data_IF_340277326197
#
_entry.id   IF_340277326197
#
_cell.length_a   1.000
_cell.length_b   1.000
_cell.length_c   1.000
_cell.angle_alpha   90.00
_cell.angle_beta   90.00
_cell.angle_gamma   90.00
#
_symmetry.space_group_name_H-M   'P 1'
#
loop_
_entity.id
_entity.type
_entity.pdbx_description
1 polymer ?
#
# COMPACT_ATOMS: atom_id res chain seq x y z
N UNK A 1 2.73 -11.34 3.40
CA UNK A 1 2.69 -12.11 4.09
C UNK A 1 1.61 -13.37 3.54
N UNK A 2 2.06 -14.63 4.09
CA UNK A 2 1.39 -15.58 3.22
C UNK A 2 -0.17 -15.10 3.96
N UNK A 3 -0.93 -15.51 3.04
CA UNK A 3 -2.58 -15.99 3.44
C UNK A 3 -3.48 -14.55 3.20
N UNK A 4 -2.65 -13.66 3.41
CA UNK A 4 -3.57 -12.13 3.21
C UNK A 4 -3.29 -11.23 1.91
N UNK A 5 -4.53 -11.08 1.37
CA UNK A 5 -5.01 -10.37 0.48
C UNK A 5 -3.94 -8.84 0.92
N UNK A 6 -3.29 -8.54 -0.62
CA UNK A 6 -2.48 -7.59 -1.04
C UNK A 6 -2.59 -6.73 -2.04
N UNK A 7 -2.22 -5.27 -1.87
CA UNK A 7 -2.84 -4.30 -3.26
C UNK A 7 -1.62 -4.77 -4.04
N UNK A 8 -0.76 -5.50 -3.64
CA UNK A 8 0.51 -5.11 -4.39
C UNK A 8 0.97 -6.80 -4.96
N UNK A 9 1.63 -6.71 -5.75
CA UNK A 9 2.00 -7.53 -6.94
C UNK A 9 2.90 -8.68 -5.99
N UNK A 10 2.40 -10.36 -5.49
CA UNK A 10 2.95 -11.39 -5.23
C UNK A 10 4.19 -11.78 -5.45
N UNK A 11 4.54 -11.02 -6.26
CA UNK A 11 6.36 -11.13 -6.36
C UNK A 11 7.05 -10.23 -5.61
N UNK A 12 6.34 -9.56 -4.99
CA UNK A 12 6.72 -8.52 -3.85
C UNK A 12 7.38 -9.01 -2.44
N UNK A 13 8.21 -10.11 -3.23
CA UNK A 13 8.47 -11.14 -1.81
C UNK A 13 9.64 -10.58 -0.68
N UNK A 14 10.16 -9.29 -0.23
CA UNK A 14 11.04 -8.44 0.32
C UNK A 14 12.58 -9.30 -0.06
N UNK A 15 12.79 -9.36 -1.09
CA UNK A 15 14.24 -9.90 -1.61
C UNK A 15 15.22 -8.89 -1.53
N UNK A 16 14.82 -7.59 -1.44
CA UNK A 16 16.02 -6.63 -1.23
C UNK A 16 16.34 -6.49 0.30
N UNK A 17 15.43 -6.71 1.63
CA UNK A 17 15.54 -6.75 2.90
C UNK A 17 16.24 -7.64 2.98
N UNK A 18 16.49 -9.11 2.19
CA UNK A 18 16.90 -10.40 2.80
C UNK A 18 18.34 -9.80 2.28
N UNK A 19 18.18 -9.55 1.35
CA UNK A 19 19.76 -9.35 0.65
C UNK A 19 20.62 -8.71 1.53
N UNK A 20 20.13 -7.42 1.93
CA UNK A 20 20.60 -6.44 2.71
C UNK A 20 20.83 -7.64 3.93
N UNK A 21 20.21 -8.04 4.92
CA UNK A 21 19.90 -8.20 6.01
C UNK A 21 21.34 -9.32 6.44
N UNK A 22 21.32 -10.09 4.65
CA UNK A 22 22.50 -11.01 5.29
C UNK A 22 23.84 -10.41 4.98
N UNK A 23 23.86 -9.27 3.90
CA UNK A 23 25.11 -8.68 4.50
C UNK A 23 25.36 -8.04 5.61
N UNK A 24 24.28 -7.89 7.13
CA UNK A 24 24.59 -7.54 8.22
C UNK A 24 24.10 -6.23 7.88
N UNK A 25 23.40 -5.62 6.97
CA UNK A 25 21.94 -4.60 7.20
C UNK A 25 21.61 -3.92 8.63
N UNK A 26 21.05 -3.35 9.30
CA UNK A 26 20.32 -3.19 10.28
C UNK A 26 18.84 -2.92 10.11
N UNK A 27 17.84 -3.44 10.50
CA UNK A 27 16.56 -3.69 9.86
C UNK A 27 16.33 -2.54 11.19
N UNK A 28 14.78 -2.06 10.79
CA UNK A 28 14.46 -1.21 11.99
C UNK A 28 12.72 -0.99 11.77
N UNK A 29 11.85 -1.03 12.42
CA UNK A 29 10.27 -0.93 12.45
C UNK A 29 10.04 -2.50 11.45
N UNK A 30 10.23 -3.11 11.17
CA UNK A 30 10.05 -3.90 10.31
C UNK A 30 8.14 -4.99 11.02
N UNK A 31 8.17 -4.58 11.97
CA UNK A 31 7.38 -5.04 12.46
C UNK A 31 5.75 -4.36 11.99
N UNK A 32 5.71 -3.06 10.61
CA UNK A 32 4.91 -1.88 10.79
C UNK A 32 4.89 -2.39 9.77
N UNK A 33 3.16 -2.67 9.26
CA UNK A 33 2.52 -3.03 8.01
C UNK A 33 1.82 -1.89 8.15
N UNK A 34 1.79 -1.40 6.99
CA UNK A 34 0.06 -0.71 6.74
C UNK A 34 -0.54 -1.38 6.00
N UNK A 35 -1.84 -1.44 6.65
CA UNK A 35 -3.35 -1.61 5.29
C UNK A 35 -3.39 -0.19 5.07
N UNK A 36 -3.92 -0.75 3.81
CA UNK A 36 -4.80 -0.04 3.13
C UNK A 36 -6.33 -0.22 3.18
N UNK A 37 -7.12 0.99 4.00
CA UNK A 37 -8.19 0.77 4.38
C UNK A 37 -9.03 -0.37 3.30
N UNK A 38 -9.25 0.22 2.06
CA UNK A 38 -10.22 0.06 0.55
C UNK A 38 -9.72 -1.18 0.07
N UNK A 39 -9.32 -2.81 0.23
CA UNK A 39 -8.96 -3.61 -0.64
C UNK A 39 -10.60 -4.45 -1.14
N UNK A 40 -10.43 -4.49 -2.40
CA UNK A 40 -11.82 -5.21 -2.97
C UNK A 40 -12.00 -6.44 -2.46
N UNK A 41 -13.15 -6.83 -1.52
CA UNK A 41 -13.67 -7.80 -1.20
C UNK A 41 -14.46 -8.86 -2.13
N UNK A 42 -14.98 -8.20 -3.07
CA UNK A 42 -16.13 -8.63 -4.05
C UNK A 42 -15.61 -8.13 -5.45
N UNK A 43 -15.65 -8.80 -6.53
CA UNK A 43 -15.53 -9.78 -6.95
C UNK A 43 -14.68 -10.89 -6.18
N UNK A 44 -14.96 -11.83 -6.42
CA UNK A 44 -13.35 -13.19 -5.69
C UNK A 44 -12.32 -12.45 -6.71
N UNK A 45 -11.79 -12.36 -7.90
CA UNK A 45 -10.89 -12.14 -9.07
C UNK A 45 -10.00 -10.67 -8.45
N UNK A 46 -11.01 -10.04 -7.40
CA UNK A 46 -10.31 -8.58 -7.16
C UNK A 46 -10.41 -8.24 -5.74
N UNK A 47 -10.18 -9.55 -4.97
CA UNK A 47 -9.87 -9.65 -3.65
C UNK A 47 -8.49 -9.67 -3.29
N UNK A 48 -8.66 -8.22 -2.54
CA UNK A 48 -7.08 -7.25 -2.17
C UNK A 48 -6.88 -6.31 -3.36
N UNK A 49 -7.46 -6.07 -4.34
CA UNK A 49 -7.27 -4.80 -5.48
C UNK A 49 -7.22 -3.79 -4.92
N UNK A 50 -6.43 -2.83 -4.86
CA UNK A 50 -7.10 -1.67 -4.38
C UNK A 50 -8.19 -0.82 -4.81
N UNK A 51 -9.02 -0.53 -4.33
CA UNK A 51 -10.30 0.65 -4.68
C UNK A 51 -9.72 2.12 -4.43
N UNK A 52 -9.26 3.11 -5.03
CA UNK A 52 -8.59 4.06 -4.68
C UNK A 52 -9.05 5.20 -3.61
N UNK A 53 -8.22 5.91 -2.74
CA UNK A 53 -8.51 6.36 -1.64
C UNK A 53 -9.27 7.53 -2.25
N UNK A 54 -9.03 8.09 -3.37
CA UNK A 54 -9.34 9.37 -3.70
C UNK A 54 -10.78 9.39 -3.65
N UNK A 55 -11.97 8.25 -3.99
CA UNK A 55 -13.78 7.87 -3.45
C UNK A 55 -13.65 8.39 -2.25
N UNK A 56 -13.21 8.27 -1.18
CA UNK A 56 -13.05 8.44 0.35
C UNK A 56 -12.86 10.69 0.32
N UNK A 57 -12.20 10.47 -0.37
CA UNK A 57 -11.91 11.78 -0.13
C UNK A 57 -11.99 12.73 -1.00
N UNK A 58 -13.63 12.22 -1.54
CA UNK A 58 -14.48 12.95 -2.51
C UNK A 58 -15.73 12.32 -2.19
N UNK A 59 -15.67 12.28 -1.02
CA UNK A 59 -16.70 12.02 -0.27
C UNK A 59 -17.36 10.83 0.09
N UNK A 60 -17.18 9.41 -0.50
CA UNK A 60 -17.60 7.71 -0.98
C UNK A 60 -17.53 7.68 1.04
N UNK A 61 -18.50 7.61 1.28
CA UNK A 61 -18.83 6.88 2.48
C UNK A 61 -18.60 5.80 3.25
N UNK A 62 -18.19 5.52 4.42
CA UNK A 62 -17.84 3.38 4.74
C UNK A 62 -19.21 3.49 5.18
N UNK A 63 -20.32 2.46 5.07
CA UNK A 63 -21.12 2.27 5.98
C UNK A 63 -21.21 0.57 5.87
N UNK A 64 -22.13 0.44 7.31
CA UNK A 64 -21.84 -1.13 7.61
C UNK A 64 -23.24 -2.13 6.88
N UNK A 65 -23.43 -2.83 7.62
CA UNK A 65 -24.60 -3.62 7.18
C UNK A 65 -26.18 -3.13 7.43
N UNK A 66 -25.97 -2.91 8.48
CA UNK A 66 -27.02 -1.78 8.75
C UNK A 66 -27.45 -0.30 8.01
N UNK A 67 -26.62 -0.31 7.52
CA UNK A 67 -26.63 0.86 6.39
C UNK A 67 -26.32 2.55 7.44
N UNK A 68 -25.13 1.75 8.71
CA UNK A 68 -24.98 3.22 9.72
C UNK A 68 -23.06 3.86 9.12
N UNK A 69 -22.84 4.77 8.73
CA UNK A 69 -21.71 5.05 8.83
C UNK A 69 -21.21 5.04 9.83
N UNK A 70 -19.78 4.36 10.42
CA UNK A 70 -19.27 4.35 11.37
C UNK A 70 -17.68 4.74 11.84
N UNK A 71 -16.83 5.67 10.62
CA UNK A 71 -15.72 6.13 11.07
C UNK A 71 -15.99 7.59 10.06
N UNK A 72 -14.89 8.74 10.71
CA UNK A 72 -14.55 9.55 9.49
C UNK A 72 -13.70 9.10 8.35
N UNK A 73 -14.23 9.03 7.07
CA UNK A 73 -13.31 8.39 6.04
C UNK A 73 -11.78 9.49 6.00
N UNK A 74 -11.46 10.23 6.20
CA UNK A 74 -10.74 11.07 6.32
C UNK A 74 -9.28 11.07 7.07
N UNK A 75 -9.70 10.19 8.34
CA UNK A 75 -8.71 10.00 9.07
C UNK A 75 -7.95 8.85 8.18
N UNK A 76 -6.58 8.92 9.66
CA UNK A 76 -5.55 7.76 8.87
C UNK A 76 -6.03 6.64 8.78
N UNK A 77 -5.16 6.17 7.56
CA UNK A 77 -5.39 4.42 7.47
C UNK A 77 -5.55 3.44 8.41
N UNK A 78 -4.86 3.61 9.56
CA UNK A 78 -4.55 2.64 10.46
C UNK A 78 -5.97 2.78 11.64
N UNK A 79 -6.47 4.20 11.05
CA UNK A 79 -8.04 4.63 12.13
C UNK A 79 -9.09 3.77 11.13
N UNK A 80 -9.32 4.19 10.01
CA UNK A 80 -9.85 3.86 9.04
C UNK A 80 -10.01 1.95 9.04
N UNK A 81 -8.78 1.38 8.49
CA UNK A 81 -8.75 0.16 8.47
C UNK A 81 -8.74 -1.05 9.92
N UNK A 82 -9.05 -0.07 11.27
CA UNK A 82 -9.07 -0.24 12.37
C UNK A 82 -10.71 -0.90 12.73
N UNK A 83 -11.16 0.47 12.26
CA UNK A 83 -12.22 0.97 12.48
C UNK A 83 -13.30 -0.34 11.31
N UNK A 84 -12.86 -0.41 10.30
CA UNK A 84 -13.95 -1.44 9.34
C UNK A 84 -13.37 -3.31 9.75
N UNK A 85 -12.07 -3.49 10.19
CA UNK A 85 -12.05 -4.69 11.08
C UNK A 85 -13.09 -4.77 12.53
N UNK A 86 -12.87 -3.85 13.29
CA UNK A 86 -14.08 -3.47 14.13
C UNK A 86 -15.60 -4.47 14.01
N UNK A 87 -16.34 -2.89 12.88
CA UNK A 87 -17.29 -3.56 12.37
C UNK A 87 -17.07 -4.68 12.13
N UNK A 88 -16.38 -5.65 11.59
CA UNK A 88 -16.62 -6.91 10.70
C UNK A 88 -16.15 -8.08 11.97
N UNK A 89 -15.89 -7.84 12.79
CA UNK A 89 -15.64 -8.62 14.13
C UNK A 89 -16.85 -8.46 15.09
N UNK A 90 -17.33 -7.19 15.21
CA UNK A 90 -18.81 -7.17 15.75
C UNK A 90 -19.84 -7.81 15.38
N UNK A 91 -20.02 -8.57 13.98
CA UNK A 91 -21.00 -8.62 13.04
C UNK A 91 -21.73 -7.58 12.47
N UNK A 92 -20.96 -7.03 12.30
CA UNK A 92 -21.86 -5.77 11.59
C UNK A 92 -21.43 -5.53 9.89
N UNK A 93 -20.40 -6.24 9.56
CA UNK A 93 -19.68 -6.32 8.28
C UNK A 93 -20.61 -7.46 7.39
N UNK A 94 -20.55 -7.18 6.00
CA UNK A 94 -21.39 -7.59 5.27
C UNK A 94 -20.86 -9.05 4.64
N UNK A 95 -21.44 -10.38 4.51
CA UNK A 95 -20.82 -11.61 4.24
C UNK A 95 -20.85 -11.55 2.92
N UNK A 96 -20.22 -12.25 1.80
CA UNK A 96 -20.04 -12.74 0.77
C UNK A 96 -20.80 -14.39 0.96
N UNK A 97 -21.21 -14.62 -0.30
CA UNK A 97 -21.20 -16.16 -0.59
C UNK A 97 -20.10 -17.68 0.09
N UNK A 98 -19.13 -16.90 -0.53
CA UNK A 98 -17.40 -17.79 -0.43
C UNK A 98 -17.17 -17.09 1.37
N UNK A 99 -17.85 -16.38 2.10
CA UNK A 99 -17.91 -16.48 3.58
C UNK A 99 -16.85 -15.51 3.79
N UNK A 100 -16.66 -14.69 2.87
CA UNK A 100 -15.50 -13.20 2.85
C UNK A 100 -16.82 -12.30 3.63
N UNK A 101 -15.87 -10.95 4.41
CA UNK A 101 -16.37 -10.11 5.02
C UNK A 101 -15.68 -8.72 5.09
N UNK A 102 -16.76 -8.08 4.63
CA UNK A 102 -16.25 -5.97 4.40
C UNK A 102 -17.10 -5.26 4.63
N UNK A 103 -17.21 -4.34 4.28
CA UNK A 103 -17.88 -2.96 4.43
C UNK A 103 -18.25 -2.48 2.95
N UNK A 104 -19.38 -1.63 3.09
CA UNK A 104 -19.72 -0.86 1.82
C UNK A 104 -19.03 0.21 1.84
N UNK A 105 -18.28 0.73 0.86
CA UNK A 105 -17.91 2.25 0.46
C UNK A 105 -19.02 2.45 -0.48
N UNK A 106 -20.05 3.35 -0.10
CA UNK A 106 -21.09 4.09 -1.17
C UNK A 106 -20.39 4.75 -2.28
N UNK A 107 -20.10 4.20 -3.31
CA UNK A 107 -19.68 4.85 -4.55
C UNK A 107 -20.48 5.78 -5.46
N UNK A 108 -21.95 5.02 -5.24
CA UNK A 108 -22.79 5.45 -5.78
C UNK A 108 -22.89 7.72 -5.26
N UNK A 109 -22.55 7.50 -3.97
CA UNK A 109 -23.26 8.77 -3.55
C UNK A 109 -22.37 9.89 -4.28
N UNK A 110 -21.04 9.52 -4.91
CA UNK A 110 -20.29 10.95 -5.52
C UNK A 110 -21.24 11.44 -6.50
N UNK A 111 -21.81 10.85 -7.24
CA UNK A 111 -22.81 10.57 -8.44
C UNK A 111 -24.13 11.45 -7.63
N UNK A 112 -24.63 11.41 -6.82
CA UNK A 112 -25.65 12.14 -5.94
C UNK A 112 -24.86 13.35 -5.56
N UNK A 113 -24.26 13.21 -4.94
CA UNK A 113 -23.89 14.67 -4.29
C UNK A 113 -23.09 15.72 -5.29
N UNK A 114 -22.38 15.10 -6.41
CA UNK A 114 -21.49 16.41 -7.49
C UNK A 114 -22.43 16.04 -8.41
N UNK A 115 -22.99 15.14 -8.95
CA UNK A 115 -24.10 15.73 -9.95
C UNK A 115 -23.33 13.77 -10.82
N UNK A 116 -24.60 13.57 -11.70
CA UNK A 116 -24.19 12.43 -13.24
C UNK A 116 -23.02 12.55 -13.29
N UNK A 117 -21.75 11.05 -13.30
CA UNK A 117 -21.04 10.96 -14.00
C UNK A 117 -19.81 11.62 -13.33
N UNK A 118 -19.42 12.13 -12.27
CA UNK A 118 -18.45 12.68 -11.46
C UNK A 118 -17.62 11.26 -11.49
N UNK A 119 -18.37 10.24 -10.52
CA UNK A 119 -17.42 8.68 -10.45
C UNK A 119 -16.70 8.65 -11.72
N UNK A 120 -17.26 8.75 -12.99
CA UNK A 120 -16.65 8.32 -14.02
C UNK A 120 -15.50 8.97 -14.39
N UNK A 121 -15.66 10.58 -14.40
CA UNK A 121 -15.07 11.48 -14.75
C UNK A 121 -13.78 11.60 -13.95
N UNK A 122 -13.64 11.31 -12.85
CA UNK A 122 -12.55 11.25 -11.65
C UNK A 122 -11.96 9.84 -11.43
N UNK A 123 -12.79 8.75 -11.87
CA UNK A 123 -12.23 7.27 -11.61
C UNK A 123 -12.09 6.42 -12.77
N UNK A 124 -12.20 6.62 -13.81
CA UNK A 124 -12.55 6.04 -15.04
C UNK A 124 -11.35 4.58 -14.84
N UNK A 125 -10.72 4.59 -14.05
CA UNK A 125 -9.68 3.06 -14.26
C UNK A 125 -10.63 2.49 -13.06
N UNK A 126 -11.14 2.78 -11.94
CA UNK A 126 -12.04 2.21 -11.32
C UNK A 126 -13.23 1.70 -11.86
N UNK A 127 -14.20 2.32 -12.88
CA UNK A 127 -15.03 2.28 -13.50
C UNK A 127 -14.70 0.68 -13.85
N UNK A 128 -13.66 1.17 -14.66
CA UNK A 128 -13.18 0.11 -16.12
C UNK A 128 -12.87 -1.37 -15.62
N UNK A 129 -12.35 -1.40 -14.20
CA UNK A 129 -11.91 -2.46 -13.31
C UNK A 129 -12.74 -3.19 -12.78
N UNK A 130 -13.84 -2.50 -12.50
CA UNK A 130 -15.96 -3.34 -12.13
C UNK A 130 -16.41 -3.43 -13.10
N UNK A 131 -16.27 -2.58 -13.94
CA UNK A 131 -16.94 -3.07 -15.23
C UNK A 131 -16.92 -4.62 -16.09
N UNK A 132 -15.29 -4.93 -16.17
CA UNK A 132 -14.74 -6.23 -16.53
C UNK A 132 -15.57 -7.69 -15.72
N UNK A 133 -16.42 -7.12 -14.37
CA UNK A 133 -17.34 -8.06 -13.79
C UNK A 133 -18.59 -8.17 -13.84
N UNK A 134 -19.07 -6.92 -14.87
CA UNK A 134 -20.51 -6.75 -14.96
C UNK A 134 -20.59 -6.13 -13.56
N UNK A 135 -20.16 -5.13 -12.78
CA UNK A 135 -20.54 -3.98 -11.55
C UNK A 135 -20.43 -2.73 -11.75
N UNK A 136 -21.15 -1.97 -11.97
CA UNK A 136 -21.56 -0.35 -11.98
C UNK A 136 -21.06 0.29 -11.14
N UNK A 137 -20.13 0.77 -10.57
CA UNK A 137 -19.77 0.87 -9.27
C UNK A 137 -20.50 2.52 -9.18
N UNK A 138 -21.12 2.97 -10.12
CA UNK A 138 -21.73 4.00 -10.33
C UNK A 138 -23.20 3.98 -9.80
N UNK A 139 -23.80 2.29 -9.90
CA UNK A 139 -25.03 2.38 -9.00
C UNK A 139 -25.10 1.18 -7.82
N UNK A 140 -23.66 0.72 -7.64
CA UNK A 140 -23.48 -0.19 -6.68
C UNK A 140 -22.92 -0.18 -5.78
N UNK A 141 -22.98 0.00 -4.43
CA UNK A 141 -21.70 0.61 -3.87
C UNK A 141 -20.43 -0.61 -3.87
N UNK A 142 -19.46 -0.36 -3.51
CA UNK A 142 -18.25 -1.20 -3.70
C UNK A 142 -18.11 -2.26 -1.78
N UNK A 143 -17.73 -3.37 -1.90
CA UNK A 143 -17.63 -3.95 -1.10
C UNK A 143 -15.65 -4.14 -0.74
N UNK A 144 -15.43 -3.43 0.47
CA UNK A 144 -14.28 -3.51 0.71
C UNK A 144 -13.73 -3.76 2.11
N UNK A 145 -12.73 -4.45 2.31
CA UNK A 145 -12.07 -4.46 3.86
C UNK A 145 -10.37 -4.36 3.31
N UNK A 146 -9.77 -3.84 4.90
CA UNK A 146 -8.26 -4.05 5.29
C UNK A 146 -7.13 -4.83 4.05
N UNK A 147 -6.40 -4.46 3.37
CA UNK A 147 -5.70 -5.02 2.46
C UNK A 147 -4.17 -4.71 2.78
N UNK A 148 -3.06 -5.69 2.67
CA UNK A 148 -1.61 -5.27 2.91
C UNK A 148 -1.70 -4.20 2.05
N UNK A 149 -0.83 -3.40 2.17
CA UNK A 149 -0.14 -2.28 0.80
C UNK A 149 1.17 -1.42 1.25
N UNK A 150 1.57 -1.26 2.07
CA UNK A 150 3.11 -0.93 2.40
C UNK A 150 3.57 -2.05 3.76
N UNK A 151 4.77 -2.03 3.78
CA UNK A 151 6.50 -1.92 4.94
C UNK A 151 6.70 -0.87 4.81
N UNK A 152 6.21 -0.02 6.24
CA UNK A 152 6.51 1.36 6.85
C UNK A 152 7.97 1.00 7.29
N UNK A 153 8.47 -0.27 7.90
CA UNK A 153 9.70 -0.46 7.87
C UNK A 153 10.92 -1.27 7.02
N UNK A 154 12.04 -1.43 7.27
CA UNK A 154 13.00 -1.31 6.30
C UNK A 154 14.51 -1.28 6.81
N UNK A 155 15.35 -1.55 6.09
CA UNK A 155 17.06 -1.35 5.88
C UNK A 155 16.86 0.31 6.45
N UNK A 156 17.63 0.52 7.47
CA UNK A 156 18.27 1.82 8.27
C UNK A 156 19.24 2.32 7.66
N UNK A 157 18.76 3.73 7.12
CA UNK A 157 19.74 4.49 6.11
C UNK A 157 19.97 5.49 6.63
N UNK A 158 20.66 6.38 6.36
CA UNK A 158 21.43 7.57 6.84
C UNK A 158 20.26 8.56 5.37
N UNK A 159 20.90 10.13 5.94
CA UNK A 159 20.26 11.27 4.87
C UNK A 159 20.71 11.09 3.26
N UNK A 160 21.70 10.17 3.00
CA UNK A 160 22.33 9.97 1.68
C UNK A 160 21.89 8.67 1.28
N UNK A 161 21.25 7.51 1.77
CA UNK A 161 20.70 6.54 1.56
C UNK A 161 21.87 5.28 1.64
N UNK A 162 22.78 5.31 2.40
CA UNK A 162 23.26 4.63 2.98
C UNK A 162 23.16 3.90 4.05
N UNK A 163 23.25 2.63 3.88
CA UNK A 163 23.45 1.76 5.06
C UNK A 163 24.88 1.44 6.13
N UNK A 164 24.39 1.17 7.17
CA UNK A 164 26.03 0.40 7.95
C UNK A 164 26.58 -0.34 7.04
N UNK A 165 26.50 -1.56 6.12
CA UNK A 165 27.35 -1.63 5.44
C UNK A 165 28.21 -1.14 4.21
N UNK A 166 29.20 -1.10 4.27
CA UNK A 166 29.91 0.17 3.58
C UNK A 166 29.68 -0.59 1.73
N UNK A 167 29.50 0.46 1.16
CA UNK A 167 29.12 0.19 -0.63
C UNK A 167 27.78 -0.29 -0.37
N UNK A 168 27.03 -0.56 0.40
CA UNK A 168 25.06 -0.15 0.32
C UNK A 168 24.59 0.67 0.66
N UNK A 169 23.47 0.52 -0.49
CA UNK A 169 22.55 1.86 -0.28
C UNK A 169 21.09 1.07 -1.08
N UNK A 170 20.58 1.63 -0.02
CA UNK A 170 18.63 1.15 0.02
C UNK A 170 17.98 2.57 -0.31
N UNK A 171 17.11 2.70 -0.93
CA UNK A 171 15.93 3.34 -1.05
C UNK A 171 14.36 3.00 -1.82
N UNK A 172 13.28 3.76 -1.46
CA UNK A 172 12.62 2.81 -1.79
C UNK A 172 11.98 2.31 -0.57
N UNK A 173 10.65 1.13 -0.27
CA UNK A 173 10.10 0.93 0.65
C UNK A 173 10.59 -0.35 0.75
N UNK A 174 11.68 -0.67 0.35
CA UNK A 174 13.02 -1.59 1.19
C UNK A 174 13.36 -0.42 2.31
N UNK A 175 14.22 0.76 2.31
CA UNK A 175 14.19 1.84 3.66
C UNK A 175 13.43 1.65 4.46
N UNK A 176 13.96 1.99 5.67
CA UNK A 176 13.35 2.03 6.99
C UNK A 176 13.17 3.46 7.87
N UNK A 177 12.64 3.77 8.56
CA UNK A 177 12.39 4.99 9.01
C UNK A 177 12.35 6.61 8.87
N UNK A 178 12.41 6.55 7.28
CA UNK A 178 11.75 7.59 6.42
C UNK A 178 10.27 8.13 6.82
N UNK A 179 9.19 6.79 6.92
CA UNK A 179 7.64 7.67 7.37
C UNK A 179 7.68 6.77 9.09
N UNK A 180 8.36 6.57 9.65
CA UNK A 180 8.45 6.16 11.15
C UNK A 180 7.44 4.89 11.14
N UNK A 181 6.16 4.63 11.80
CA UNK A 181 5.67 3.40 12.06
C UNK A 181 4.08 3.56 10.66
N UNK A 182 4.00 4.33 10.34
CA UNK A 182 2.82 4.65 9.45
C UNK A 182 3.15 6.26 8.61
N UNK A 183 3.45 5.83 7.21
CA UNK A 183 3.49 6.17 6.05
C UNK A 183 2.02 7.33 6.28
N UNK A 184 2.39 8.42 5.42
CA UNK A 184 1.46 9.53 4.83
C UNK A 184 0.92 8.97 3.51
N UNK A 185 0.06 9.32 2.59
CA UNK A 185 -0.54 8.48 1.79
C UNK A 185 0.41 9.73 0.82
N UNK A 186 0.80 9.15 -0.71
CA UNK A 186 1.37 9.75 -1.26
C UNK A 186 2.94 9.92 -0.82
N UNK A 187 3.41 10.19 -0.07
CA UNK A 187 5.42 10.11 0.55
C UNK A 187 5.93 8.48 0.16
N UNK A 188 5.09 7.76 -0.61
CA UNK A 188 6.22 6.38 -0.84
C UNK A 188 6.46 7.31 -2.12
N UNK A 189 5.50 8.09 -3.77
CA UNK A 189 6.48 8.28 -4.43
C UNK A 189 7.55 9.60 -4.10
N UNK A 190 7.53 9.87 -3.31
CA UNK A 190 8.25 11.36 -3.02
C UNK A 190 9.37 10.74 -2.38
N UNK A 191 9.62 9.89 -1.77
CA UNK A 191 10.83 9.18 -0.91
C UNK A 191 11.55 8.88 -2.05
N UNK A 192 10.91 7.27 -3.12
CA UNK A 192 11.37 6.77 -4.21
C UNK A 192 12.20 8.26 -5.09
N UNK A 193 11.66 9.07 -5.50
CA UNK A 193 12.22 10.49 -6.08
C UNK A 193 13.53 11.06 -5.36
N UNK A 194 13.29 11.16 -3.95
CA UNK A 194 14.77 11.68 -3.07
C UNK A 194 15.66 11.25 -2.82
N UNK A 195 15.49 10.15 -2.37
CA UNK A 195 16.32 8.89 -2.16
C UNK A 195 16.93 7.88 -3.12
N UNK A 196 16.05 7.53 -3.53
CA UNK A 196 16.45 7.09 -5.30
C UNK A 196 17.64 8.09 -5.30
N UNK A 197 17.33 9.29 -5.82
CA UNK A 197 18.21 10.77 -6.60
C UNK A 197 19.96 10.08 -5.35
N UNK A 198 18.94 10.59 -4.31
CA UNK A 198 20.59 10.94 -3.37
C UNK A 198 21.72 9.36 -3.11
N UNK A 199 20.80 8.37 -3.21
CA UNK A 199 21.31 6.95 -3.56
C UNK A 199 22.30 6.81 -4.77
N UNK A 200 21.71 7.12 -5.98
CA UNK A 200 22.83 7.83 -6.68
C UNK A 200 23.71 8.26 -6.93
N UNK A 201 23.74 9.74 -6.51
CA UNK A 201 24.91 10.47 -6.57
C UNK A 201 25.70 10.31 -5.38
N UNK A 202 25.37 9.67 -4.19
CA UNK A 202 26.35 9.32 -3.11
C UNK A 202 26.97 7.99 -3.48
N UNK A 203 26.22 7.09 -4.35
CA UNK A 203 26.96 5.71 -4.82
C UNK A 203 28.29 6.29 -6.12
N UNK A 204 27.45 6.80 -6.96
CA UNK A 204 28.46 7.43 -8.27
C UNK A 204 30.00 7.86 -7.75
N UNK A 205 29.83 9.24 -6.67
CA UNK A 205 31.01 9.78 -6.05
C UNK A 205 31.63 8.85 -5.55
N UNK A 206 31.18 7.65 -4.91
CA UNK A 206 32.18 6.67 -3.77
C UNK A 206 32.60 5.71 -4.70
N UNK A 207 31.74 5.28 -6.11
CA UNK A 207 32.72 4.87 -7.22
C UNK A 207 34.00 5.31 -7.95
N UNK A 208 33.97 6.77 -8.16
CA UNK A 208 34.59 7.72 -8.79
C UNK A 208 35.91 7.76 -8.39
N UNK A 209 35.92 7.48 -6.68
CA UNK A 209 36.55 7.61 -5.56
C UNK A 209 37.31 6.37 -5.47
N UNK A 210 36.71 5.33 -5.46
CA UNK A 210 37.84 4.21 -4.94
C UNK A 210 38.39 3.60 -6.24
N UNK A 211 39.68 3.12 -6.03
CA UNK A 211 40.79 2.21 -6.89
C UNK A 211 39.46 1.24 -7.74
N UNK A 212 39.95 1.12 -8.99
CA UNK A 212 39.37 -0.20 -9.39
C UNK A 212 40.05 -1.44 -9.18
N UNK A 213 38.98 -2.78 -8.47
CA UNK A 213 39.96 -3.92 -8.28
C UNK A 213 39.70 -4.40 -9.43
N UNK A 214 40.60 -5.55 -9.46
CA UNK A 214 40.25 -6.66 -10.51
C UNK A 214 39.27 -7.76 -10.33
N UNK A 215 38.35 -7.70 -11.08
CA UNK A 215 37.55 -8.73 -11.25
C UNK A 215 38.41 -10.23 -11.00
N UNK A 216 37.40 -10.93 -10.14
CA UNK A 216 38.00 -12.15 -9.72
C UNK A 216 36.51 -12.68 -10.30
N UNK A 217 37.19 -14.55 -10.55
CA UNK A 217 35.65 -15.57 -9.89
C UNK A 217 35.66 -16.01 -8.90
N UNK A 218 36.76 -16.22 -7.87
CA UNK A 218 37.07 -16.75 -6.38
C UNK A 218 35.75 -16.82 -5.77
N UNK A 219 34.41 -15.66 -5.92
CA UNK A 219 33.50 -16.19 -5.12
C UNK A 219 32.75 -16.86 -5.57
N UNK A 220 32.79 -17.65 -7.07
CA UNK A 220 31.92 -18.42 -8.09
C UNK A 220 32.32 -19.67 -7.38
N UNK A 221 33.60 -20.08 -6.86
CA UNK A 221 33.56 -21.34 -5.93
C UNK A 221 33.40 -21.21 -4.28
#
# INVERSE_FOLDING_TARGET
IQGFPTSNHYGATGDGLCLAYRLGAKLMHIDTFQYHPSGAVYPEQLIGALVTEGIRSEGGHLVNAKGERFVNELDTRDVVSSSIIRECEEGRGIRTMSGRIGVWLDTPLLDAEHGPGTLEKHFPAMMLQFERFGIDISKDPVLIYPTLHYQNGGVKIDTNSETNVHNLFVAGEASGGLHGRNRLMGNSLLDLMVFGKRSGLTAAARAAAMPQGKLTVGHLK
#
